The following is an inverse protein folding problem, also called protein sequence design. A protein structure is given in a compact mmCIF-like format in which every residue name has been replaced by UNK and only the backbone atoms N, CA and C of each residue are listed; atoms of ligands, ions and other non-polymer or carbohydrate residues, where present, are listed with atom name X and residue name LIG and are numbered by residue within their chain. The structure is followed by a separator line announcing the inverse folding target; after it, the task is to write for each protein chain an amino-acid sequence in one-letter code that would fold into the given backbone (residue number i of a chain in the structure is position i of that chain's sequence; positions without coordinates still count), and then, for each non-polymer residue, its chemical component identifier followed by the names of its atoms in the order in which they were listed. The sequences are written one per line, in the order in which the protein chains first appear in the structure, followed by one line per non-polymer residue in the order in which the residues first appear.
data_IF_234854542748
#
_entry.id   IF_234854542748
#
_cell.length_a   1.000
_cell.length_b   1.000
_cell.length_c   1.000
_cell.angle_alpha   90.00
_cell.angle_beta   90.00
_cell.angle_gamma   90.00
#
_symmetry.space_group_name_H-M   'P 1'
#
loop_
_entity.id
_entity.type
_entity.pdbx_description
1 polymer ?
#
# COMPACT_ATOMS: atom_id res chain seq x y z
N UNK A 1 13.72 -1.13 -28.51
CA UNK A 1 14.45 -0.21 -27.67
C UNK A 1 14.29 -0.27 -26.39
N UNK A 2 14.12 -0.87 -25.34
CA UNK A 2 15.96 -1.27 -25.34
C UNK A 2 16.28 -2.47 -24.45
N UNK A 3 17.59 -3.06 -24.96
CA UNK A 3 18.42 -3.65 -24.02
C UNK A 3 18.00 -5.20 -23.20
N UNK A 4 18.52 -6.06 -24.10
CA UNK A 4 18.50 -7.51 -23.37
C UNK A 4 19.78 -7.89 -23.39
N UNK A 5 20.44 -7.22 -22.87
CA UNK A 5 22.26 -7.41 -22.93
C UNK A 5 22.55 -8.66 -21.83
N UNK A 6 22.42 -10.11 -21.99
CA UNK A 6 22.92 -11.05 -21.05
C UNK A 6 24.11 -11.22 -21.99
N UNK A 7 25.11 -11.63 -21.44
CA UNK A 7 26.56 -12.06 -22.08
C UNK A 7 26.18 -13.25 -23.31
N UNK A 8 25.86 -13.01 -24.07
CA UNK A 8 26.03 -14.42 -25.48
C UNK A 8 27.90 -13.80 -25.74
N UNK A 9 28.02 -15.15 -25.92
CA UNK A 9 29.49 -14.69 -26.45
C UNK A 9 29.67 -14.68 -27.57
N UNK A 10 30.45 -13.12 -27.87
CA UNK A 10 30.16 -12.51 -28.76
C UNK A 10 30.94 -13.07 -30.19
N UNK A 11 31.59 -14.24 -29.96
CA UNK A 11 32.42 -14.60 -31.22
C UNK A 11 32.24 -15.77 -31.43
N UNK A 12 31.24 -16.74 -31.36
CA UNK A 12 31.42 -17.78 -32.62
C UNK A 12 30.04 -18.17 -33.50
N UNK A 13 30.15 -18.52 -34.48
CA UNK A 13 28.85 -18.81 -35.26
C UNK A 13 28.43 -20.41 -34.52
N UNK A 14 27.64 -20.18 -33.26
CA UNK A 14 27.30 -21.39 -32.89
C UNK A 14 25.78 -20.97 -32.76
N UNK A 15 24.62 -21.74 -33.07
CA UNK A 15 23.71 -21.91 -32.68
C UNK A 15 23.12 -21.76 -31.52
N UNK A 16 21.99 -20.72 -31.10
CA UNK A 16 21.59 -20.74 -29.80
C UNK A 16 21.46 -21.95 -28.58
N UNK A 17 21.09 -23.31 -29.49
CA UNK A 17 21.11 -23.91 -28.40
C UNK A 17 22.78 -24.94 -27.86
N UNK A 18 23.46 -24.48 -28.88
CA UNK A 18 25.35 -25.14 -28.96
C UNK A 18 25.10 -24.39 -28.06
N UNK A 19 25.63 -23.07 -27.44
CA UNK A 19 25.71 -21.96 -27.10
C UNK A 19 25.43 -22.16 -25.62
N UNK A 20 24.06 -23.00 -25.32
CA UNK A 20 23.72 -22.68 -23.88
C UNK A 20 24.00 -24.09 -23.53
N UNK A 21 24.39 -24.87 -24.13
CA UNK A 21 25.00 -26.06 -23.79
C UNK A 21 26.95 -25.95 -23.45
N UNK A 22 27.33 -25.39 -24.42
CA UNK A 22 28.56 -24.86 -24.29
C UNK A 22 29.03 -24.38 -22.99
N UNK A 23 27.94 -23.17 -22.59
CA UNK A 23 28.11 -22.38 -21.44
C UNK A 23 27.72 -23.29 -20.17
N UNK A 24 26.65 -24.45 -20.33
CA UNK A 24 26.52 -25.36 -19.13
C UNK A 24 28.23 -26.45 -18.82
N UNK A 25 28.75 -26.69 -20.09
CA UNK A 25 30.14 -27.23 -19.74
C UNK A 25 30.81 -26.34 -18.93
N UNK A 26 30.95 -24.87 -19.65
CA UNK A 26 32.25 -24.41 -18.52
C UNK A 26 31.47 -24.14 -17.56
N UNK A 27 30.60 -23.42 -16.99
CA UNK A 27 30.33 -23.45 -15.93
C UNK A 27 29.97 -24.41 -14.64
N UNK A 28 30.21 -25.88 -15.32
CA UNK A 28 30.28 -26.70 -14.82
C UNK A 28 30.87 -26.86 -13.11
N UNK A 29 32.47 -26.39 -13.09
CA UNK A 29 32.98 -26.54 -12.32
C UNK A 29 32.36 -25.69 -10.75
N UNK A 30 31.60 -24.41 -11.08
CA UNK A 30 30.95 -23.63 -10.17
C UNK A 30 30.01 -24.70 -9.29
N UNK A 31 29.29 -24.82 -10.72
CA UNK A 31 28.15 -25.41 -10.32
C UNK A 31 27.99 -26.64 -9.73
N UNK A 32 29.16 -27.59 -10.08
CA UNK A 32 28.96 -29.00 -8.46
C UNK A 32 29.48 -28.28 -7.17
N UNK A 33 29.57 -27.51 -6.94
CA UNK A 33 30.86 -26.95 -6.33
C UNK A 33 29.22 -25.82 -5.62
N UNK A 34 28.43 -25.30 -5.57
CA UNK A 34 27.86 -24.86 -5.51
C UNK A 34 26.89 -25.20 -4.24
N UNK A 35 26.61 -24.09 -3.25
CA UNK A 35 25.82 -25.03 -2.35
C UNK A 35 24.79 -24.64 -2.19
N UNK A 36 23.96 -24.29 -3.03
CA UNK A 36 22.64 -23.95 -4.02
C UNK A 36 22.43 -23.78 -5.45
N UNK A 37 21.65 -24.75 -6.12
CA UNK A 37 20.99 -24.68 -7.03
C UNK A 37 19.31 -24.19 -7.13
N UNK A 38 19.31 -22.72 -7.97
CA UNK A 38 17.84 -22.82 -7.90
C UNK A 38 17.35 -22.87 -9.42
N UNK A 39 16.20 -23.58 -9.64
CA UNK A 39 15.34 -23.38 -11.19
C UNK A 39 14.40 -22.92 -10.93
N UNK A 40 14.95 -21.76 -12.67
CA UNK A 40 13.85 -20.78 -12.51
C UNK A 40 12.73 -21.34 -13.48
N UNK A 41 13.00 -22.33 -14.20
CA UNK A 41 12.34 -22.25 -15.34
C UNK A 41 10.63 -22.15 -15.47
N UNK A 42 10.11 -21.95 -14.09
CA UNK A 42 8.34 -21.86 -14.06
C UNK A 42 8.43 -20.27 -13.29
N UNK A 43 9.70 -19.79 -12.57
CA UNK A 43 9.63 -18.66 -11.79
C UNK A 43 9.10 -17.38 -12.88
N UNK A 44 8.01 -16.59 -12.33
CA UNK A 44 8.08 -14.88 -12.81
C UNK A 44 9.87 -14.58 -12.39
N UNK A 45 9.61 -13.38 -12.52
CA UNK A 45 10.58 -12.28 -12.22
C UNK A 45 10.58 -11.76 -11.01
N UNK A 46 9.02 -11.66 -10.45
CA UNK A 46 8.69 -11.72 -8.75
C UNK A 46 8.94 -12.82 -8.15
N UNK A 47 8.94 -13.99 -8.58
CA UNK A 47 9.06 -14.77 -7.39
C UNK A 47 10.54 -15.05 -7.35
N UNK A 48 11.36 -15.38 -8.11
CA UNK A 48 12.65 -15.12 -8.05
C UNK A 48 13.67 -14.07 -6.79
N UNK A 49 12.93 -12.99 -7.37
CA UNK A 49 13.38 -12.27 -6.78
C UNK A 49 13.05 -12.06 -5.12
N UNK A 50 11.68 -12.43 -4.75
CA UNK A 50 11.09 -12.88 -3.30
C UNK A 50 11.92 -14.12 -2.67
N UNK A 51 12.26 -15.27 -3.54
CA UNK A 51 12.56 -16.34 -2.99
C UNK A 51 14.27 -15.99 -2.71
N UNK A 52 14.92 -15.00 -3.48
CA UNK A 52 16.66 -14.77 -2.87
C UNK A 52 16.36 -14.00 -1.72
N UNK A 53 15.44 -12.89 -2.03
CA UNK A 53 14.64 -12.06 -0.15
C UNK A 53 14.92 -12.25 0.59
N UNK A 54 13.82 -13.65 0.36
CA UNK A 54 13.33 -14.22 1.67
C UNK A 54 14.16 -15.28 2.61
N UNK A 55 15.39 -15.62 1.52
CA UNK A 55 16.63 -16.54 1.98
C UNK A 55 18.06 -15.26 3.01
N UNK A 56 17.88 -14.65 1.78
CA UNK A 56 18.79 -13.60 2.46
C UNK A 56 18.80 -12.65 3.36
N UNK A 57 17.49 -12.45 3.74
CA UNK A 57 16.90 -11.38 4.77
C UNK A 57 16.47 -12.27 6.00
N UNK A 58 16.12 -13.75 5.94
CA UNK A 58 15.49 -14.35 6.82
C UNK A 58 13.75 -13.88 6.91
N UNK A 59 13.11 -15.05 7.49
CA UNK A 59 11.70 -14.54 7.66
C UNK A 59 11.34 -12.95 8.89
N UNK A 60 11.66 -11.81 8.30
CA UNK A 60 11.09 -10.61 9.17
C UNK A 60 9.93 -10.66 7.99
N UNK A 61 8.97 -10.94 8.49
CA UNK A 61 7.77 -11.32 7.69
C UNK A 61 7.48 -9.51 8.00
N UNK A 62 7.70 -8.51 6.86
CA UNK A 62 7.16 -7.10 7.00
C UNK A 62 6.19 -6.89 7.23
N UNK A 63 5.37 -7.16 8.87
CA UNK A 63 3.92 -6.67 8.53
C UNK A 63 3.54 -5.53 7.54
N UNK A 64 2.58 -5.25 7.01
CA UNK A 64 1.91 -4.60 6.46
C UNK A 64 1.89 -3.40 7.51
N UNK A 65 1.92 -2.04 7.15
CA UNK A 65 1.52 -0.83 7.63
C UNK A 65 0.61 -0.49 6.95
N UNK A 66 -1.02 -0.08 7.22
CA UNK A 66 -2.09 0.15 7.18
C UNK A 66 -2.00 1.92 7.44
N UNK A 67 -1.67 2.77 6.44
CA UNK A 67 -2.01 4.11 6.40
C UNK A 67 -3.43 5.02 6.00
N UNK A 68 -3.91 5.44 7.20
CA UNK A 68 -5.28 6.09 6.59
C UNK A 68 -4.86 7.62 6.68
N UNK A 69 -4.89 8.04 5.50
CA UNK A 69 -4.80 9.69 5.47
C UNK A 69 -5.79 10.64 5.08
N UNK A 70 -5.94 11.43 5.71
CA UNK A 70 -7.44 12.66 4.97
C UNK A 70 -6.70 13.19 4.50
N UNK A 71 -6.94 13.78 3.12
CA UNK A 71 -7.16 15.10 2.51
C UNK A 71 -8.24 15.74 1.62
N UNK A 72 -7.85 16.80 1.36
CA UNK A 72 -8.97 17.76 0.50
C UNK A 72 -8.99 17.69 -1.05
N UNK A 73 -10.44 17.57 -1.48
CA UNK A 73 -9.61 17.07 -2.91
C UNK A 73 -9.43 18.56 -4.05
N UNK A 74 -9.92 19.54 -3.13
CA UNK A 74 -9.38 21.25 -3.65
C UNK A 74 -7.37 21.02 -3.53
N UNK A 75 -7.03 20.37 -3.23
CA UNK A 75 -5.39 20.24 -2.87
C UNK A 75 -4.39 18.78 -3.78
N UNK A 76 -5.52 18.46 -4.59
CA UNK A 76 -5.19 17.35 -5.15
C UNK A 76 -5.28 15.77 -4.33
N UNK A 77 -4.85 14.69 -5.19
CA UNK A 77 -4.90 13.43 -4.31
C UNK A 77 -3.92 13.21 -4.00
N UNK A 78 -3.43 12.45 -2.96
CA UNK A 78 -2.15 12.08 -2.45
C UNK A 78 -1.60 11.35 -3.93
N UNK A 79 -0.69 11.09 -3.62
CA UNK A 79 0.40 10.53 -4.98
C UNK A 79 0.63 9.22 -4.33
N UNK A 80 0.93 8.63 -3.38
CA UNK A 80 0.76 7.55 -2.46
C UNK A 80 0.03 6.70 -2.03
N UNK A 81 -1.53 7.50 -2.41
CA UNK A 81 -2.85 6.86 -2.11
C UNK A 81 -2.97 5.47 -2.82
N UNK A 82 -3.38 4.04 -2.13
CA UNK A 82 -3.18 2.89 -3.38
C UNK A 82 -5.37 2.71 -2.87
N UNK A 83 -5.37 3.34 -2.39
CA UNK A 83 -7.41 3.20 -2.17
C UNK A 83 -7.66 5.39 -2.20
N UNK A 84 -8.75 5.43 -2.56
CA UNK A 84 -9.54 6.53 -3.10
C UNK A 84 -11.01 7.08 -2.68
N UNK A 85 -10.95 6.99 -1.54
CA UNK A 85 -12.46 7.10 -0.86
C UNK A 85 -13.12 8.65 -0.57
N UNK A 86 -13.96 9.03 -1.45
CA UNK A 86 -14.76 9.96 -1.76
C UNK A 86 -15.86 9.92 -0.53
N UNK A 87 -16.37 11.08 0.29
CA UNK A 87 -16.68 11.11 1.12
C UNK A 87 -17.44 12.60 1.11
N UNK A 88 -17.39 13.23 0.39
CA UNK A 88 -18.15 14.63 0.04
C UNK A 88 -19.55 14.75 -0.11
N UNK A 89 -20.09 12.86 0.16
CA UNK A 89 -21.81 13.05 -0.10
C UNK A 89 -22.61 13.27 1.19
N UNK A 90 -21.68 12.94 2.42
CA UNK A 90 -21.59 12.76 3.68
C UNK A 90 -22.69 14.18 4.13
N UNK A 91 -23.17 13.75 5.68
CA UNK A 91 -23.57 15.01 5.95
C UNK A 91 -22.78 16.07 6.50
N UNK A 92 -22.71 17.52 5.95
CA UNK A 92 -21.83 18.30 5.78
C UNK A 92 -21.43 19.49 7.23
N UNK A 93 -20.63 18.93 8.47
CA UNK A 93 -20.70 19.84 9.54
C UNK A 93 -20.38 21.46 9.40
N UNK A 94 -20.01 21.94 8.14
CA UNK A 94 -20.09 23.41 7.66
C UNK A 94 -21.19 24.27 7.82
N UNK A 95 -22.37 23.56 7.81
CA UNK A 95 -23.87 24.18 8.00
C UNK A 95 -23.69 24.48 8.97
N UNK A 96 -23.03 24.10 10.73
CA UNK A 96 -23.04 24.61 11.57
C UNK A 96 -22.01 25.51 11.98
N UNK A 97 -22.40 26.95 11.64
CA UNK A 97 -21.24 28.05 11.65
C UNK A 97 -20.13 27.57 13.26
N UNK A 98 -20.14 26.89 14.13
CA UNK A 98 -19.77 26.72 15.56
C UNK A 98 -18.80 25.70 15.40
N UNK A 99 -18.86 25.06 14.32
CA UNK A 99 -18.00 23.65 14.10
C UNK A 99 -16.93 24.13 12.41
N UNK A 100 -17.47 25.32 11.89
CA UNK A 100 -16.62 25.50 10.70
C UNK A 100 -15.40 25.79 11.39
N UNK A 101 -14.73 26.50 12.16
CA UNK A 101 -13.28 26.37 12.77
C UNK A 101 -12.62 25.02 13.33
N UNK A 102 -13.39 24.53 14.16
CA UNK A 102 -12.82 22.83 14.30
C UNK A 102 -12.48 22.01 13.02
N UNK A 103 -12.40 20.77 13.51
CA UNK A 103 -11.45 19.81 12.71
C UNK A 103 -12.36 18.54 13.19
N UNK A 104 -12.28 17.53 12.09
CA UNK A 104 -12.25 16.25 12.58
C UNK A 104 -12.20 15.46 13.69
N UNK A 105 -10.83 15.90 14.22
CA UNK A 105 -10.51 15.78 15.69
C UNK A 105 -11.10 15.82 16.96
N UNK A 106 -12.18 17.29 16.74
CA UNK A 106 -12.50 18.12 17.82
C UNK A 106 -13.87 16.95 17.74
N UNK A 107 -13.89 16.58 19.65
CA UNK A 107 -15.68 16.29 19.90
C UNK A 107 -17.01 16.79 19.39
N UNK A 108 -16.98 17.91 19.55
CA UNK A 108 -18.11 18.69 18.67
C UNK A 108 -18.51 17.88 17.09
N UNK A 109 -17.32 18.19 16.34
CA UNK A 109 -17.57 17.31 15.09
C UNK A 109 -17.76 16.27 15.21
N UNK A 110 -16.63 15.41 15.94
CA UNK A 110 -17.44 13.70 16.00
C UNK A 110 -18.36 13.76 16.59
N UNK A 111 -19.09 14.87 17.20
CA UNK A 111 -20.40 13.98 17.91
C UNK A 111 -21.61 14.22 16.10
N UNK A 112 -21.00 15.57 15.93
CA UNK A 112 -22.06 15.83 14.90
C UNK A 112 -22.13 14.95 13.99
N UNK A 113 -20.86 13.99 13.50
CA UNK A 113 -21.09 13.22 12.28
C UNK A 113 -21.60 11.51 12.78
N UNK A 114 -21.07 11.46 14.19
CA UNK A 114 -21.74 9.81 14.82
C UNK A 114 -23.00 9.79 15.01
N UNK A 115 -23.81 11.33 15.53
CA UNK A 115 -25.56 11.08 15.11
C UNK A 115 -26.10 10.68 14.05
N UNK A 116 -25.31 10.67 13.11
CA UNK A 116 -25.59 10.22 11.90
C UNK A 116 -25.43 8.79 11.26
N UNK A 117 -26.91 8.01 11.38
CA UNK A 117 -26.47 6.64 10.34
C UNK A 117 -25.66 6.21 9.28
N UNK A 118 -25.77 6.88 8.17
CA UNK A 118 -25.46 6.88 7.18
C UNK A 118 -23.78 7.55 7.26
N UNK A 119 -22.96 8.09 7.90
CA UNK A 119 -21.62 8.69 8.39
C UNK A 119 -21.08 7.09 9.08
N UNK A 120 -22.16 6.52 9.74
CA UNK A 120 -21.53 5.10 10.77
C UNK A 120 -21.81 3.90 9.68
N UNK A 121 -22.80 3.78 8.70
CA UNK A 121 -22.95 2.93 7.38
C UNK A 121 -22.00 3.00 6.26
N UNK A 122 -21.18 4.30 6.38
CA UNK A 122 -20.33 4.24 5.51
C UNK A 122 -18.48 3.66 5.76
N UNK A 123 -18.93 4.45 7.04
CA UNK A 123 -17.57 3.34 7.96
C UNK A 123 -17.47 1.99 7.88
N UNK A 124 -18.66 1.65 7.97
CA UNK A 124 -18.95 -0.19 8.68
C UNK A 124 -18.59 -0.71 7.09
N UNK A 125 -19.30 -0.28 5.80
CA UNK A 125 -18.96 -0.45 4.63
C UNK A 125 -17.86 -0.29 4.21
N UNK A 126 -17.05 0.50 4.09
CA UNK A 126 -15.89 1.02 3.61
C UNK A 126 -15.00 0.06 4.76
N UNK A 127 -14.51 -0.79 6.05
CA UNK A 127 -13.88 -1.27 6.55
C UNK A 127 -14.49 -2.75 5.96
N UNK A 128 -15.03 -3.49 6.14
CA UNK A 128 -15.96 -4.47 5.38
C UNK A 128 -15.38 -4.57 3.98
N UNK A 129 -15.36 -3.90 3.13
CA UNK A 129 -14.72 -3.96 2.07
C UNK A 129 -13.62 -3.93 1.56
N UNK A 130 -12.75 -3.63 2.43
CA UNK A 130 -11.00 -3.39 2.78
C UNK A 130 -10.64 -4.39 3.33
N UNK A 131 -11.49 -5.28 4.30
CA UNK A 131 -11.23 -6.85 4.93
C UNK A 131 -11.26 -7.90 4.08
N UNK A 132 -12.16 -7.91 3.32
CA UNK A 132 -12.32 -8.89 2.05
C UNK A 132 -11.03 -8.82 1.29
N UNK A 133 -10.29 -8.04 0.72
CA UNK A 133 -8.87 -7.99 0.43
C UNK A 133 -7.57 -7.81 0.86
N UNK A 134 -7.85 -7.68 2.50
CA UNK A 134 -6.67 -7.34 3.56
C UNK A 134 -5.52 -8.85 3.54
N UNK A 135 -5.85 -9.80 3.13
CA UNK A 135 -5.49 -10.69 3.65
C UNK A 135 -4.18 -11.30 2.17
N UNK A 136 -5.14 -10.32 1.45
CA UNK A 136 -3.91 -10.78 0.07
C UNK A 136 -3.45 -9.98 -0.15
N UNK A 137 -3.70 -8.65 0.36
CA UNK A 137 -2.17 -7.57 -0.02
C UNK A 137 -1.57 -8.00 1.76
N UNK A 138 -1.84 -8.42 2.64
CA UNK A 138 -0.98 -8.70 3.66
C UNK A 138 0.67 -9.91 3.08
N UNK A 139 -0.05 -10.98 1.89
CA UNK A 139 0.28 -11.55 1.34
C UNK A 139 1.65 -11.07 0.45
N UNK A 140 1.29 -9.97 -0.42
CA UNK A 140 1.90 -9.18 -1.31
C UNK A 140 2.97 -8.82 -1.19
N UNK A 141 4.21 -8.59 -0.24
CA UNK A 141 5.65 -8.44 0.18
C UNK A 141 5.27 -6.86 0.26
N UNK A 142 4.08 -6.00 0.14
CA UNK A 142 4.04 -4.74 0.30
C UNK A 142 4.12 -4.72 1.81
N UNK A 143 5.19 -3.40 2.10
CA UNK A 143 4.87 -2.49 3.26
C UNK A 143 4.40 -1.65 3.82
N UNK A 144 3.38 -1.17 3.05
CA UNK A 144 2.75 0.16 2.89
C UNK A 144 1.42 -0.34 2.07
N UNK A 145 0.33 -0.11 2.70
CA UNK A 145 -1.02 -0.17 2.16
C UNK A 145 -1.70 1.07 2.86
N UNK A 146 -2.05 2.46 1.89
CA UNK A 146 -2.35 4.09 2.00
C UNK A 146 -3.88 3.93 1.48
N UNK A 147 -4.54 3.86 2.22
CA UNK A 147 -6.19 4.36 2.23
C UNK A 147 -6.48 5.80 2.49
N UNK A 148 -6.84 6.75 1.09
CA UNK A 148 -6.95 8.09 1.54
C UNK A 148 -8.44 8.01 1.40
N UNK A 149 -9.06 9.33 2.42
CA UNK A 149 -10.16 9.49 2.93
C UNK A 149 -10.28 11.23 2.31
N UNK A 150 -11.06 11.35 1.32
CA UNK A 150 -10.91 12.64 0.51
C UNK A 150 -12.44 13.59 1.16
N UNK A 151 -12.58 14.68 1.53
CA UNK A 151 -13.30 15.63 1.40
C UNK A 151 -13.04 16.86 0.40
N UNK A 152 -14.14 17.99 0.53
CA UNK A 152 -14.09 18.75 -0.27
C UNK A 152 -12.49 19.86 -0.20
N UNK A 153 -12.37 20.16 1.47
CA UNK A 153 -11.41 20.79 2.35
C UNK A 153 -10.24 20.30 3.41
N UNK A 154 -10.81 18.81 3.28
CA UNK A 154 -9.77 18.17 4.01
C UNK A 154 -9.88 18.24 5.92
N UNK A 155 -10.93 18.49 6.08
CA UNK A 155 -10.50 19.22 7.61
C UNK A 155 -12.03 18.86 8.64
N UNK A 156 -12.46 18.26 8.38
CA UNK A 156 -13.86 17.78 8.84
C UNK A 156 -14.28 15.82 8.70
N UNK A 157 -14.97 15.91 7.75
CA UNK A 157 -15.49 14.41 7.67
C UNK A 157 -14.66 13.24 7.16
N UNK A 158 -13.29 13.98 6.27
CA UNK A 158 -12.60 12.96 5.63
C UNK A 158 -11.23 12.55 7.00
N UNK A 159 -11.36 13.54 8.28
CA UNK A 159 -10.27 13.80 9.11
C UNK A 159 -11.27 12.82 9.98
N UNK A 160 -12.29 12.83 10.38
CA UNK A 160 -13.34 11.73 11.32
C UNK A 160 -12.77 10.24 10.75
N UNK A 161 -13.32 10.23 9.62
CA UNK A 161 -13.77 8.74 9.08
C UNK A 161 -12.08 8.13 8.83
N UNK A 162 -10.91 8.89 8.30
CA UNK A 162 -9.80 8.24 8.74
C UNK A 162 -9.60 8.00 9.88
N UNK A 163 -9.32 8.57 11.00
CA UNK A 163 -9.33 8.07 12.13
C UNK A 163 -10.04 6.93 12.98
N UNK A 164 -11.57 6.71 12.46
CA UNK A 164 -12.29 5.43 12.93
C UNK A 164 -11.94 4.76 12.05
N UNK A 165 -11.73 4.66 10.78
CA UNK A 165 -10.56 3.41 10.17
C UNK A 165 -9.79 3.14 10.75
N UNK A 166 -8.79 4.17 11.47
CA UNK A 166 -7.46 3.67 11.38
C UNK A 166 -7.75 3.27 13.28
N UNK A 167 -8.82 3.42 13.99
CA UNK A 167 -9.26 3.01 15.18
C UNK A 167 -9.61 1.52 14.96
N UNK A 168 -10.94 1.58 14.07
CA UNK A 168 -11.25 0.15 13.81
C UNK A 168 -10.04 -1.06 13.81
N UNK A 169 -8.86 -0.80 12.41
CA UNK A 169 -7.86 -1.55 12.18
C UNK A 169 -6.87 -1.89 13.27
N UNK A 170 -6.65 -0.69 14.00
CA UNK A 170 -5.90 -0.68 15.11
C UNK A 170 -6.57 -1.34 16.48
N UNK A 171 -7.62 -1.98 16.47
CA UNK A 171 -8.29 -3.07 17.60
C UNK A 171 -8.71 -4.27 17.36
N UNK A 172 -7.89 -4.42 15.56
CA UNK A 172 -7.98 -5.73 14.90
C UNK A 172 -6.30 -6.42 15.08
N UNK A 173 -5.63 -5.60 16.08
CA UNK A 173 -4.37 -5.55 16.52
C UNK A 173 -3.64 -5.24 14.27
N UNK A 174 -4.01 -4.51 13.80
CA UNK A 174 -3.04 -4.49 12.83
C UNK A 174 -2.20 -3.14 12.54
N UNK A 175 -1.28 -3.18 12.08
CA UNK A 175 0.03 -1.66 12.36
C UNK A 175 -0.81 -0.92 11.23
N UNK A 176 -0.88 0.23 12.34
CA UNK A 176 -1.51 1.49 11.79
C UNK A 176 -1.31 2.67 11.84
N UNK A 177 -0.53 3.32 10.82
CA UNK A 177 -0.48 4.78 11.05
C UNK A 177 -1.53 6.05 10.24
N UNK A 178 -2.32 7.01 11.12
CA UNK A 178 -2.76 7.97 10.81
C UNK A 178 -2.31 9.28 10.16
N UNK A 179 -2.64 10.13 9.45
CA UNK A 179 -2.31 10.97 8.64
C UNK A 179 -3.10 12.38 8.52
N UNK A 180 -2.90 13.47 8.72
CA UNK A 180 -4.03 14.21 7.82
C UNK A 180 -3.49 15.57 7.46
N UNK A 181 -3.06 15.58 6.01
CA UNK A 181 -1.84 16.74 5.05
C UNK A 181 -2.72 17.45 4.92
N UNK A 182 -4.36 18.23 5.23
CA UNK A 182 -4.48 19.59 5.21
C UNK A 182 -4.19 20.06 7.04
N UNK A 183 -4.22 19.34 8.25
CA UNK A 183 -3.93 19.55 9.23
C UNK A 183 -2.47 19.80 9.71
N UNK A 184 -1.53 19.22 8.93
CA UNK A 184 0.20 19.29 8.60
C UNK A 184 0.38 20.87 8.44
N UNK A 185 -0.10 20.85 7.47
CA UNK A 185 0.50 22.43 6.95
C UNK A 185 -0.49 23.35 7.66
N UNK A 186 -1.26 23.38 8.37
CA UNK A 186 -2.05 24.70 9.54
C UNK A 186 -0.92 24.56 10.81
N UNK A 187 0.37 24.15 11.41
CA UNK A 187 0.95 24.16 12.18
C UNK A 187 1.43 25.36 12.11
N UNK A 188 1.81 26.61 12.92
CA UNK A 188 2.38 27.69 13.52
C UNK A 188 4.03 27.44 12.65
#
# INVERSE_FOLDING_TARGET
MTRADCIRFPAKNLSLESAIDKESDLLEPLRSRADLIVDTSEMSVHELAEMLRTRLLGKRERELTMVFESFGFKHGIPIDADYVFDVRFLPNPHWDPKLRPMTGLDKPVAAFLDRHTEVHNFIYQTRSYLELWLPMLETNNRSYLTVAIGCTGGKHRSVYIAEQLADYFRSRGKNVQSRHRTLEKRKP
#
